data_IF_335259157063
#
_entry.id   IF_335259157063
#
_cell.length_a   1.000
_cell.length_b   1.000
_cell.length_c   1.000
_cell.angle_alpha   90.00
_cell.angle_beta   90.00
_cell.angle_gamma   90.00
#
_symmetry.space_group_name_H-M   'P 1'
#
loop_
_entity.id
_entity.type
_entity.pdbx_description
1 polymer ?
#
# COMPACT_ATOMS: atom_id res chain seq x y z
N UNK A 1 13.22 12.35 -3.74
CA UNK A 1 11.88 11.94 -4.78
C UNK A 1 11.25 11.14 -4.08
N UNK A 2 10.09 11.68 -4.91
CA UNK A 2 8.89 11.11 -3.85
C UNK A 2 8.64 9.38 -4.32
N UNK A 3 8.11 8.88 -3.46
CA UNK A 3 7.37 7.15 -3.45
C UNK A 3 6.12 7.39 -3.68
N UNK A 4 5.41 7.25 -4.36
CA UNK A 4 4.38 7.16 -5.16
C UNK A 4 3.74 5.89 -5.58
N UNK A 5 2.56 5.48 -4.99
CA UNK A 5 2.32 4.11 -5.43
C UNK A 5 0.49 3.96 -5.38
N UNK A 6 -0.40 3.62 -5.92
CA UNK A 6 -1.83 3.13 -6.11
C UNK A 6 -1.88 2.07 -5.66
N UNK A 7 -3.24 1.95 -4.22
CA UNK A 7 -3.62 0.71 -3.64
C UNK A 7 -4.45 0.46 -4.38
N UNK A 8 -4.85 -1.34 -4.81
CA UNK A 8 -5.41 -1.66 -5.58
C UNK A 8 -6.11 -2.90 -4.56
N UNK A 9 -5.69 -3.36 -3.52
CA UNK A 9 -6.22 -4.19 -2.66
C UNK A 9 -5.91 -3.94 -1.57
N UNK A 10 -6.72 -4.15 -0.24
CA UNK A 10 -6.34 -4.33 1.09
C UNK A 10 -7.09 -6.02 1.45
N UNK A 11 -6.22 -6.45 2.54
CA UNK A 11 -6.67 -7.78 3.33
C UNK A 11 -6.43 -7.60 4.50
N UNK A 12 -7.11 -7.65 5.42
CA UNK A 12 -6.47 -7.74 6.76
C UNK A 12 -6.21 -9.52 7.02
N UNK A 13 -5.02 -9.72 7.88
CA UNK A 13 -4.49 -10.70 8.53
C UNK A 13 -5.45 -11.48 9.72
N UNK A 14 -5.93 -12.18 10.40
CA UNK A 14 -6.18 -12.89 11.79
C UNK A 14 -5.43 -12.30 12.87
N UNK A 15 -4.05 -12.04 12.28
CA UNK A 15 -2.97 -11.64 13.64
C UNK A 15 -3.13 -9.91 13.23
N UNK A 16 -3.77 -9.18 12.94
CA UNK A 16 -3.94 -7.77 12.92
C UNK A 16 -2.26 -7.23 11.76
N UNK A 17 -2.54 -8.09 11.39
CA UNK A 17 -1.37 -7.35 10.08
C UNK A 17 -2.63 -6.85 8.50
N UNK A 18 -2.10 -5.64 8.35
CA UNK A 18 -3.16 -5.44 6.91
C UNK A 18 -1.66 -5.62 5.82
N UNK A 19 -2.32 -5.98 4.87
CA UNK A 19 -1.46 -6.03 3.67
C UNK A 19 -2.31 -5.25 2.48
N UNK A 20 -1.84 -4.22 2.08
CA UNK A 20 -2.32 -3.15 0.64
C UNK A 20 -1.07 -3.81 -0.51
N UNK A 21 -2.03 -4.15 -1.63
CA UNK A 21 -1.34 -4.75 -2.62
C UNK A 21 -1.62 -3.31 -3.55
N UNK A 22 0.23 -2.75 -4.28
CA UNK A 22 0.16 -1.35 -4.37
C UNK A 22 0.42 -1.55 -6.03
N UNK A 23 0.17 -0.66 -7.28
CA UNK A 23 0.56 -0.76 -8.58
C UNK A 23 1.49 1.00 -8.49
N UNK A 24 2.41 0.66 -9.63
CA UNK A 24 3.13 1.72 -9.57
C UNK A 24 4.45 2.39 -8.19
N UNK A 25 4.85 1.14 -7.89
CA UNK A 25 6.10 1.13 -6.87
C UNK A 25 6.95 0.88 -7.95
N UNK A 26 8.17 1.93 -8.02
CA UNK A 26 9.70 2.04 -8.40
C UNK A 26 10.31 1.56 -7.48
N UNK A 27 10.87 -0.43 -7.65
CA UNK A 27 11.72 -0.76 -6.55
C UNK A 27 13.12 -0.31 -6.29
N UNK A 28 13.45 0.39 -6.74
CA UNK A 28 14.83 1.42 -6.10
C UNK A 28 14.35 2.41 -5.08
N UNK A 29 13.04 2.21 -4.38
CA UNK A 29 12.66 3.10 -3.47
C UNK A 29 12.78 2.09 -1.90
N UNK A 30 13.39 1.94 -0.98
CA UNK A 30 13.29 1.00 0.01
C UNK A 30 12.12 1.95 0.89
N UNK A 31 11.04 1.00 1.13
CA UNK A 31 9.77 1.61 1.99
C UNK A 31 9.62 1.04 3.53
N UNK A 32 10.75 -0.06 3.34
CA UNK A 32 10.42 -1.09 5.16
C UNK A 32 10.94 0.05 6.50
N UNK A 33 10.36 0.09 7.42
CA UNK A 33 10.29 1.06 8.45
C UNK A 33 9.71 2.98 8.08
N UNK A 34 9.75 3.08 6.97
CA UNK A 34 9.23 3.99 6.58
C UNK A 34 7.78 4.78 6.77
N UNK A 35 7.31 5.97 6.97
CA UNK A 35 5.91 6.43 7.30
C UNK A 35 5.45 6.57 5.60
N UNK A 36 4.36 6.09 5.19
CA UNK A 36 3.66 6.71 4.32
C UNK A 36 2.16 7.15 4.02
N UNK A 37 2.29 8.27 3.75
CA UNK A 37 0.73 8.82 3.89
C UNK A 37 -0.32 8.21 2.90
N UNK A 38 -1.60 7.68 3.33
CA UNK A 38 -2.63 7.36 2.52
C UNK A 38 -3.22 8.96 2.45
N UNK A 39 -3.84 8.82 1.21
CA UNK A 39 -4.02 9.88 0.14
C UNK A 39 -5.18 9.87 -0.21
N UNK A 40 -6.20 10.78 -0.55
CA UNK A 40 -7.09 10.48 -2.28
C UNK A 40 -7.16 12.08 -2.69
N UNK A 41 -6.73 11.99 -3.70
CA UNK A 41 -5.91 13.33 -4.11
C UNK A 41 -5.12 14.18 -3.12
N UNK A 42 -5.46 15.37 -2.85
CA UNK A 42 -4.55 16.11 -1.92
C UNK A 42 -4.72 15.96 -0.50
N UNK A 43 -5.65 15.10 -0.02
CA UNK A 43 -6.83 14.91 1.57
C UNK A 43 -5.57 13.98 1.62
N UNK A 44 -5.24 13.99 3.09
CA UNK A 44 -4.20 13.02 3.90
C UNK A 44 -5.51 12.47 4.42
N UNK A 45 -5.80 10.85 4.46
CA UNK A 45 -6.36 10.42 5.32
C UNK A 45 -5.46 9.80 6.72
N UNK A 46 -4.72 9.21 6.55
CA UNK A 46 -3.70 8.58 8.11
C UNK A 46 -2.05 8.45 7.28
N UNK A 47 -1.45 8.59 8.34
CA UNK A 47 0.54 8.09 7.79
C UNK A 47 0.29 6.75 8.14
N UNK A 48 1.17 6.02 7.68
CA UNK A 48 0.87 4.03 8.09
C UNK A 48 2.43 3.78 8.04
N UNK A 49 2.86 3.45 9.10
CA UNK A 49 3.87 2.52 9.41
C UNK A 49 4.26 1.09 8.15
N UNK A 50 5.15 1.34 6.86
CA UNK A 50 5.35 0.04 6.40
C UNK A 50 6.28 -0.74 7.56
N UNK A 51 6.10 -2.04 7.37
CA UNK A 51 6.54 -2.81 8.24
C UNK A 51 7.15 -4.19 7.47
N UNK A 52 7.15 -4.73 6.17
CA UNK A 52 7.46 -5.45 5.38
C UNK A 52 6.79 -5.13 3.91
N UNK A 53 7.96 -5.89 3.03
CA UNK A 53 6.96 -6.18 1.59
C UNK A 53 7.03 -7.56 1.50
N UNK A 54 6.62 -7.62 0.49
CA UNK A 54 5.93 -9.32 -0.04
C UNK A 54 5.87 -9.26 -1.65
N UNK A 55 6.65 -10.23 -2.15
CA UNK A 55 5.81 -10.43 -3.61
C UNK A 55 5.04 -11.37 -3.83
N UNK A 56 4.13 -11.12 -4.58
CA UNK A 56 2.40 -11.83 -5.09
C UNK A 56 3.19 -12.76 -5.74
N UNK A 57 2.83 -14.20 -5.04
CA UNK A 57 3.03 -15.20 -5.80
C UNK A 57 2.19 -15.78 -7.24
N UNK A 58 1.10 -14.73 -7.48
CA UNK A 58 0.24 -15.07 -8.90
C UNK A 58 0.77 -14.42 -9.38
N UNK A 59 1.99 -14.07 -10.12
CA UNK A 59 2.78 -13.21 -11.01
C UNK A 59 1.52 -13.09 -12.49
N UNK A 60 1.13 -14.09 -12.95
CA UNK A 60 1.10 -14.41 -14.05
C UNK A 60 -0.82 -13.53 -14.71
N UNK A 61 -0.90 -12.52 -13.36
CA UNK A 61 -2.35 -11.78 -13.57
C UNK A 61 -2.10 -10.32 -12.79
N UNK A 62 -0.51 -10.77 -12.46
CA UNK A 62 -0.90 -8.91 -11.17
C UNK A 62 0.97 -8.65 -11.71
N UNK A 63 1.42 -8.75 -12.67
CA UNK A 63 3.02 -8.13 -12.76
C UNK A 63 3.18 -6.61 -12.44
N UNK A 64 2.54 -5.80 -12.30
CA UNK A 64 2.50 -4.43 -11.79
C UNK A 64 1.97 -4.21 -9.86
N UNK A 65 2.04 -5.19 -9.22
CA UNK A 65 1.17 -5.11 -8.20
C UNK A 65 2.71 -5.54 -7.22
N UNK A 66 2.83 -5.00 -6.18
CA UNK A 66 3.60 -5.49 -4.73
C UNK A 66 3.01 -4.91 -3.81
N UNK A 67 2.92 -5.80 -2.81
CA UNK A 67 2.25 -6.15 -1.25
C UNK A 67 3.24 -5.61 -0.33
N UNK A 68 2.55 -4.72 0.52
CA UNK A 68 3.09 -4.19 1.43
C UNK A 68 2.85 -4.33 2.62
N UNK A 69 3.14 -4.32 3.83
CA UNK A 69 2.52 -4.79 5.25
C UNK A 69 2.75 -3.81 6.25
N UNK A 70 1.56 -3.49 6.95
CA UNK A 70 1.65 -2.44 8.11
C UNK A 70 0.59 -3.20 9.18
N UNK A 71 1.12 -2.85 10.31
CA UNK A 71 0.47 -3.46 11.87
C UNK A 71 -0.56 -2.60 12.00
N UNK A 72 -0.49 -0.82 11.11
CA UNK A 72 -1.75 -0.47 11.65
C UNK A 72 -2.72 -0.62 10.95
N UNK A 73 -3.89 -0.21 11.93
CA UNK A 73 -5.73 -0.45 11.40
C UNK A 73 -5.44 0.71 10.59
N UNK A 74 -5.37 0.26 9.04
CA UNK A 74 -5.73 0.72 7.97
C UNK A 74 -7.08 1.43 8.18
N UNK A 75 -7.70 2.63 7.79
CA UNK A 75 -8.94 3.48 7.60
C UNK A 75 -9.31 3.14 6.07
N UNK A 76 -9.33 2.02 5.71
CA UNK A 76 -9.32 2.07 3.99
C UNK A 76 -10.37 0.67 4.24
N UNK A 77 -11.60 0.81 3.22
CA UNK A 77 -12.37 -0.02 3.12
C UNK A 77 -11.86 -1.16 2.15
N UNK A 78 -12.06 -2.34 1.35
CA UNK A 78 -11.30 -3.01 0.42
C UNK A 78 -11.93 -2.43 -0.69
N UNK A 79 -13.46 -1.77 -0.69
CA UNK A 79 -14.24 -1.08 -1.92
C UNK A 79 -13.47 -0.05 -2.41
N UNK A 80 -13.27 0.76 -1.26
CA UNK A 80 -12.35 1.87 -1.42
C UNK A 80 -11.00 1.77 -1.89
N UNK A 81 -10.47 0.65 -1.50
CA UNK A 81 -9.26 0.37 -2.03
C UNK A 81 -9.25 -0.35 -3.72
N UNK A 82 -10.42 -1.07 -4.04
CA UNK A 82 -10.10 -1.65 -5.48
C UNK A 82 -10.76 -0.08 -6.23
N UNK A 83 -11.27 1.39 -5.82
CA UNK A 83 -11.39 2.08 -6.47
C UNK A 83 -10.69 2.58 -7.77
N UNK A 84 -9.25 2.49 -7.23
CA UNK A 84 -8.43 3.21 -7.51
C UNK A 84 -7.70 4.62 -7.47
N UNK A 85 -8.41 5.27 -6.72
CA UNK A 85 -8.46 7.08 -6.09
C UNK A 85 -7.50 6.89 -5.23
N UNK A 86 -6.63 5.61 -4.44
CA UNK A 86 -6.10 5.52 -2.95
C UNK A 86 -4.84 5.82 -3.18
N UNK A 87 -3.50 6.67 -2.61
CA UNK A 87 -2.51 6.14 -2.72
C UNK A 87 -1.72 6.49 -1.29
N UNK A 88 -0.56 5.70 -1.29
CA UNK A 88 0.44 5.89 -0.75
C UNK A 88 1.35 6.68 -0.66
N UNK A 89 1.92 7.36 -0.33
CA UNK A 89 3.08 8.76 -0.99
C UNK A 89 3.94 8.95 0.79
N UNK A 90 5.24 9.23 0.28
CA UNK A 90 6.20 9.60 1.15
C UNK A 90 7.35 9.82 0.64
N UNK A 91 8.60 10.43 1.39
CA UNK A 91 9.70 11.27 0.85
C UNK A 91 10.48 10.48 0.83
#
# INVERSE_FOLDING_TARGET
>A
MEIKMSVREKFELSDGVTILACSGYDPKFDVIGKELDLIRGNEVRQTLAITGEKKMLNQKANFDLQAFETNDKVLLSQQEAQSGEWQLIGS
#
